data_IF_193815405545
#
_entry.id   IF_193815405545
#
_cell.length_a   1.000
_cell.length_b   1.000
_cell.length_c   1.000
_cell.angle_alpha   90.00
_cell.angle_beta   90.00
_cell.angle_gamma   90.00
#
_symmetry.space_group_name_H-M   'P 1'
#
loop_
_entity.id
_entity.type
_entity.pdbx_description
1 polymer ?
#
# COMPACT_ATOMS: atom_id res chain seq x y z
N UNK A 1 -19.35 -7.45 42.80
CA UNK A 1 -17.98 -7.79 43.62
C UNK A 1 -16.78 -7.91 42.43
N UNK A 2 -15.73 -7.23 41.95
CA UNK A 2 -15.69 -5.49 42.77
C UNK A 2 -15.63 -4.40 41.77
N UNK A 3 -16.53 -3.55 42.15
CA UNK A 3 -16.50 -2.30 41.55
C UNK A 3 -15.91 -1.17 41.87
N UNK A 4 -14.72 -2.03 41.49
CA UNK A 4 -13.35 -0.92 41.63
C UNK A 4 -12.54 -0.41 40.10
N UNK A 5 -12.53 0.71 40.01
CA UNK A 5 -12.01 1.52 38.68
C UNK A 5 -11.02 2.29 38.96
N UNK A 6 -10.15 2.17 38.25
CA UNK A 6 -9.08 2.99 38.51
C UNK A 6 -8.68 4.34 38.48
N UNK A 7 -8.36 5.11 38.64
CA UNK A 7 -8.16 6.78 38.28
C UNK A 7 -7.35 6.79 36.92
N UNK A 8 -8.20 7.59 36.41
CA UNK A 8 -7.24 7.75 34.99
C UNK A 8 -6.36 9.00 35.11
N UNK A 9 -5.90 9.40 36.24
CA UNK A 9 -4.81 10.36 36.27
C UNK A 9 -3.44 10.13 37.00
N UNK A 10 -4.12 8.81 38.22
CA UNK A 10 -2.79 8.90 39.54
C UNK A 10 -2.97 7.35 39.07
N UNK A 11 -3.98 6.40 38.73
CA UNK A 11 -3.84 5.29 39.03
C UNK A 11 -4.29 4.12 39.97
N UNK A 12 -4.36 5.27 41.14
CA UNK A 12 -5.18 4.81 42.14
C UNK A 12 -6.44 4.08 42.14
N UNK A 13 -6.38 2.88 42.90
CA UNK A 13 -7.75 2.17 42.58
C UNK A 13 -9.06 2.65 43.57
N UNK A 14 -10.11 2.90 42.84
CA UNK A 14 -11.20 3.51 43.90
C UNK A 14 -12.79 2.72 43.58
N UNK A 15 -13.66 3.28 44.61
CA UNK A 15 -14.35 2.15 44.25
C UNK A 15 -15.89 3.46 43.92
N UNK A 16 -16.19 2.52 42.58
CA UNK A 16 -17.46 2.98 41.89
C UNK A 16 -18.55 3.77 42.64
N UNK A 17 -18.45 5.35 42.51
CA UNK A 17 -19.48 6.18 43.04
C UNK A 17 -18.86 7.26 43.75
N UNK A 18 -16.98 7.15 43.85
CA UNK A 18 -16.24 8.06 43.92
C UNK A 18 -16.17 9.46 42.91
N UNK A 19 -16.60 10.61 43.38
CA UNK A 19 -16.83 11.72 42.76
C UNK A 19 -15.24 12.46 42.30
N UNK A 20 -14.77 12.89 43.36
CA UNK A 20 -13.31 12.99 43.75
C UNK A 20 -11.98 11.76 44.21
N UNK A 21 -10.83 11.57 43.33
CA UNK A 21 -9.64 11.05 43.60
C UNK A 21 -9.39 11.39 45.22
N UNK A 22 -9.30 10.58 46.07
CA UNK A 22 -8.78 10.97 47.41
C UNK A 22 -6.83 11.48 46.86
N UNK A 23 -6.11 9.90 45.93
CA UNK A 23 -5.15 10.45 45.83
C UNK A 23 -4.13 12.16 45.19
N UNK A 24 -4.71 12.51 44.01
CA UNK A 24 -5.05 13.21 43.20
C UNK A 24 -5.38 14.42 43.30
N UNK A 25 -6.88 14.86 44.03
CA UNK A 25 -7.46 15.76 44.41
C UNK A 25 -8.49 16.10 42.97
N UNK A 26 -8.13 15.60 42.09
CA UNK A 26 -9.40 15.59 40.81
C UNK A 26 -10.67 15.36 40.74
N UNK A 27 -11.96 16.14 40.28
CA UNK A 27 -13.17 15.27 40.21
C UNK A 27 -13.17 14.91 38.81
N UNK A 28 -13.69 13.47 38.90
CA UNK A 28 -13.87 12.46 38.20
C UNK A 28 -15.37 12.41 37.30
N UNK A 29 -16.17 13.66 37.85
CA UNK A 29 -17.70 14.04 37.19
C UNK A 29 -17.57 13.87 35.65
N UNK A 30 -16.80 14.70 35.26
CA UNK A 30 -16.94 14.60 33.95
C UNK A 30 -16.59 13.47 32.97
N UNK A 31 -16.02 12.16 33.68
CA UNK A 31 -15.25 11.13 33.09
C UNK A 31 -15.75 9.82 33.65
N UNK A 32 -17.11 9.81 34.48
CA UNK A 32 -17.23 8.89 34.88
C UNK A 32 -18.26 8.26 33.79
N UNK A 33 -18.65 9.50 33.16
CA UNK A 33 -20.02 8.95 32.63
C UNK A 33 -19.82 8.25 31.03
N UNK A 34 -18.43 8.30 30.74
CA UNK A 34 -17.42 7.90 29.66
C UNK A 34 -17.18 6.39 30.09
N UNK A 35 -16.37 6.43 31.29
CA UNK A 35 -16.07 5.03 31.51
C UNK A 35 -17.22 4.23 31.81
N UNK A 36 -18.27 4.76 32.21
CA UNK A 36 -19.50 3.84 32.14
C UNK A 36 -20.07 2.85 30.61
N UNK A 37 -20.10 4.36 29.80
CA UNK A 37 -20.25 4.16 28.50
C UNK A 37 -19.11 3.16 27.95
N UNK A 38 -17.50 2.69 28.27
CA UNK A 38 -16.75 1.88 27.66
C UNK A 38 -17.14 0.65 28.40
N UNK A 39 -17.27 0.38 29.43
CA UNK A 39 -17.89 -0.82 29.85
C UNK A 39 -18.93 -1.38 29.23
N UNK A 40 -20.14 -1.01 29.36
CA UNK A 40 -21.03 -1.15 28.82
C UNK A 40 -20.87 -1.78 27.19
N UNK A 41 -20.00 -1.39 26.49
CA UNK A 41 -19.64 -1.71 24.84
C UNK A 41 -18.76 -2.85 25.07
N UNK A 42 -17.72 -2.74 26.00
CA UNK A 42 -16.86 -4.21 26.32
C UNK A 42 -17.86 -5.64 26.49
N UNK A 43 -19.15 -5.18 27.72
CA UNK A 43 -19.68 -6.16 27.91
C UNK A 43 -20.29 -6.89 26.62
N UNK A 44 -21.13 -5.60 26.11
CA UNK A 44 -21.47 -6.27 24.41
C UNK A 44 -20.73 -6.92 23.22
N UNK A 45 -19.23 -6.77 23.66
CA UNK A 45 -18.25 -7.29 22.65
C UNK A 45 -17.76 -8.17 23.28
N UNK A 46 -18.26 -8.81 24.51
CA UNK A 46 -17.71 -9.80 25.07
C UNK A 46 -19.04 -11.22 24.91
N UNK A 47 -20.38 -10.53 24.86
CA UNK A 47 -21.36 -11.17 24.24
C UNK A 47 -21.29 -12.22 22.60
N UNK A 48 -20.96 -10.59 22.11
CA UNK A 48 -20.83 -11.00 20.72
C UNK A 48 -19.56 -12.32 20.15
N UNK A 49 -18.88 -11.87 21.40
CA UNK A 49 -17.55 -13.19 20.96
C UNK A 49 -18.12 -14.28 21.18
N UNK A 50 -18.70 -14.44 22.51
CA UNK A 50 -19.12 -15.68 22.80
C UNK A 50 -20.38 -16.75 21.99
N UNK A 51 -21.13 -16.09 21.19
CA UNK A 51 -21.85 -15.75 20.38
C UNK A 51 -21.07 -16.58 19.19
N UNK A 52 -20.17 -15.56 18.32
CA UNK A 52 -19.40 -16.34 17.35
C UNK A 52 -18.81 -17.88 18.04
N UNK A 53 -18.41 -17.67 18.94
CA UNK A 53 -17.40 -19.13 19.99
C UNK A 53 -18.40 -20.21 19.47
N UNK A 54 -19.75 -20.23 20.14
CA UNK A 54 -20.86 -21.27 20.47
C UNK A 54 -21.09 -21.22 19.02
N UNK A 55 -21.05 -20.26 17.88
CA UNK A 55 -21.46 -20.50 16.23
C UNK A 55 -20.56 -21.69 15.79
N UNK A 56 -19.26 -20.95 16.23
CA UNK A 56 -17.97 -22.00 15.27
C UNK A 56 -18.24 -23.10 15.82
N UNK A 57 -18.45 -23.21 17.32
CA UNK A 57 -18.59 -24.63 18.02
C UNK A 57 -19.11 -25.72 17.15
N UNK A 58 -20.90 -24.97 17.19
CA UNK A 58 -22.51 -25.60 16.54
C UNK A 58 -21.73 -25.91 15.23
N UNK A 59 -20.76 -25.12 14.07
CA UNK A 59 -20.60 -25.57 12.80
C UNK A 59 -19.46 -27.11 13.27
N UNK A 60 -18.55 -26.89 14.14
CA UNK A 60 -17.29 -28.31 14.11
C UNK A 60 -18.20 -29.22 14.68
N UNK A 61 -19.33 -29.21 15.29
CA UNK A 61 -20.12 -30.33 16.12
C UNK A 61 -21.01 -31.09 15.19
N UNK A 62 -21.46 -30.40 13.91
CA UNK A 62 -22.10 -30.93 12.72
C UNK A 62 -21.38 -32.05 12.73
N UNK A 63 -22.09 -33.62 12.53
CA UNK A 63 -21.38 -34.96 12.10
C UNK A 63 -21.43 -34.13 10.53
N UNK A 64 -20.32 -35.07 9.67
CA UNK A 64 -20.47 -35.69 8.61
C UNK A 64 -21.21 -36.55 8.34
N UNK A 65 -22.17 -36.75 8.34
CA UNK A 65 -23.71 -38.07 8.09
C UNK A 65 -24.24 -37.40 7.09
N UNK A 66 -24.28 -36.42 6.21
CA UNK A 66 -25.02 -35.40 4.97
C UNK A 66 -24.34 -35.88 4.37
N UNK A 67 -23.42 -36.44 4.12
CA UNK A 67 -22.45 -36.88 2.81
C UNK A 67 -22.45 -38.79 2.43
N UNK A 68 -22.86 -39.41 3.18
CA UNK A 68 -23.35 -40.98 3.14
C UNK A 68 -24.25 -41.33 2.40
N UNK A 69 -25.08 -40.41 1.69
CA UNK A 69 -26.11 -41.10 1.15
C UNK A 69 -26.34 -41.11 -0.71
N UNK A 70 -25.08 -40.67 -1.81
CA UNK A 70 -24.95 -40.37 -2.55
C UNK A 70 -23.83 -41.00 -3.28
N UNK A 71 -24.36 -42.42 -3.53
CA UNK A 71 -24.15 -43.24 -4.44
C UNK A 71 -22.49 -43.56 -5.14
N UNK A 72 -21.88 -44.37 -4.72
CA UNK A 72 -21.43 -45.69 -5.69
C UNK A 72 -20.48 -44.74 -7.08
N UNK A 73 -18.76 -45.15 -6.42
CA UNK A 73 -18.07 -46.10 -7.74
C UNK A 73 -16.81 -45.94 -7.01
N UNK A 74 -15.84 -46.80 -7.00
CA UNK A 74 -14.67 -47.39 -6.80
C UNK A 74 -13.32 -46.33 -6.44
N UNK A 75 -12.37 -46.76 -5.58
CA UNK A 75 -11.30 -46.60 -5.15
C UNK A 75 -10.36 -46.38 -6.41
N UNK A 76 -9.66 -45.14 -6.05
CA UNK A 76 -8.31 -44.72 -6.85
C UNK A 76 -7.39 -43.91 -5.72
N UNK A 77 -6.45 -43.72 -5.79
CA UNK A 77 -4.93 -43.49 -4.61
C UNK A 77 -4.93 -42.59 -4.05
N UNK A 78 -4.62 -42.37 -2.87
CA UNK A 78 -4.54 -40.99 -2.32
C UNK A 78 -3.64 -39.97 -3.05
N UNK A 79 -4.56 -38.79 -3.79
CA UNK A 79 -4.14 -38.02 -4.19
C UNK A 79 -3.44 -36.88 -3.06
N UNK A 80 -2.13 -36.09 -3.37
CA UNK A 80 -1.89 -35.68 -2.64
C UNK A 80 -2.58 -34.23 -2.22
N UNK A 81 -2.96 -34.10 -1.05
CA UNK A 81 -4.26 -32.85 -0.76
C UNK A 81 -3.63 -31.42 -1.50
N UNK A 82 -4.50 -30.82 -1.89
CA UNK A 82 -4.71 -29.99 -3.17
C UNK A 82 -3.90 -28.42 -1.96
N UNK A 83 -2.66 -28.03 -2.25
CA UNK A 83 -2.39 -27.10 -1.35
C UNK A 83 -3.29 -25.79 -1.11
N UNK A 84 -3.24 -25.32 0.22
CA UNK A 84 -4.39 -24.67 0.42
C UNK A 84 -3.76 -23.13 0.21
N UNK A 85 -4.75 -22.81 -0.92
CA UNK A 85 -4.03 -21.65 -2.30
C UNK A 85 -4.92 -20.41 -1.61
N UNK A 86 -3.80 -19.92 -0.51
CA UNK A 86 -3.63 -18.73 -0.08
C UNK A 86 -4.32 -17.87 -1.14
N UNK A 87 -5.06 -16.70 -0.40
CA UNK A 87 -5.49 -15.99 -1.75
C UNK A 87 -5.06 -15.13 -2.42
N UNK A 88 -5.04 -15.84 -3.38
CA UNK A 88 -3.90 -14.99 -4.49
C UNK A 88 -3.99 -13.64 -3.76
N UNK A 89 -2.84 -12.82 -3.64
CA UNK A 89 -3.16 -11.51 -4.12
C UNK A 89 -3.88 -11.01 -5.61
N UNK A 90 -5.02 -10.56 -5.53
CA UNK A 90 -5.96 -10.31 -6.41
C UNK A 90 -5.17 -8.98 -7.00
N UNK A 91 -3.92 -9.44 -8.00
CA UNK A 91 -3.62 -8.09 -9.10
C UNK A 91 -4.73 -8.01 -10.08
N UNK A 92 -4.63 -6.76 -9.91
CA UNK A 92 -5.82 -5.88 -10.70
C UNK A 92 -4.96 -5.63 -12.24
N UNK A 93 -5.11 -6.91 -13.45
CA UNK A 93 -4.21 -6.77 -14.57
C UNK A 93 -4.94 -5.67 -15.30
N UNK A 94 -6.20 -5.38 -15.59
CA UNK A 94 -7.50 -4.68 -15.75
C UNK A 94 -6.54 -3.33 -15.72
N UNK A 95 -5.88 -2.70 -14.94
CA UNK A 95 -5.13 -1.44 -14.74
C UNK A 95 -4.02 -1.30 -15.31
N UNK A 96 -3.46 -1.83 -15.96
CA UNK A 96 -2.29 -2.35 -17.25
C UNK A 96 -2.30 -1.35 -18.38
N UNK A 97 -3.87 -2.48 -19.41
CA UNK A 97 -4.36 -1.87 -20.39
C UNK A 97 -4.43 -0.35 -20.36
N UNK A 98 -5.37 -0.10 -18.98
CA UNK A 98 -6.14 1.40 -19.13
C UNK A 98 -4.95 1.55 -19.05
N UNK A 99 -4.23 2.09 -17.84
CA UNK A 99 -2.85 2.84 -17.94
C UNK A 99 -2.16 3.62 -18.93
N UNK A 100 -2.54 2.48 -19.65
CA UNK A 100 -1.25 2.22 -21.38
C UNK A 100 -2.27 3.19 -22.31
N UNK A 101 -3.70 3.40 -22.23
CA UNK A 101 -4.67 3.73 -22.60
C UNK A 101 -4.42 5.44 -22.93
N UNK A 102 -4.74 5.16 -21.26
CA UNK A 102 -4.55 6.70 -20.62
C UNK A 102 -3.36 7.56 -21.22
N UNK A 103 -1.67 6.73 -21.10
CA UNK A 103 -0.96 7.40 -21.13
C UNK A 103 -0.82 7.60 -22.80
N UNK A 104 -1.59 6.65 -23.85
CA UNK A 104 -1.70 6.86 -25.17
C UNK A 104 -2.19 7.86 -25.88
N UNK A 105 -3.18 8.32 -24.72
CA UNK A 105 -4.29 9.35 -25.22
C UNK A 105 -3.48 10.66 -24.82
N UNK A 106 -2.99 10.63 -24.04
CA UNK A 106 -2.42 11.97 -23.37
C UNK A 106 -1.49 12.38 -24.38
N UNK A 107 -0.50 11.15 -24.65
CA UNK A 107 0.47 11.09 -25.57
C UNK A 107 -0.15 12.01 -26.94
N UNK A 108 -1.02 11.66 -27.62
CA UNK A 108 -2.25 11.67 -29.15
C UNK A 108 -2.15 13.32 -28.17
N UNK A 109 -3.42 13.76 -26.97
CA UNK A 109 -3.73 15.18 -26.84
C UNK A 109 -2.38 15.98 -26.90
N UNK A 110 -1.18 15.76 -26.55
CA UNK A 110 -0.33 16.42 -26.30
C UNK A 110 0.50 16.77 -27.67
N UNK A 111 0.80 15.82 -28.42
CA UNK A 111 1.93 15.46 -29.31
C UNK A 111 0.75 16.18 -30.24
N UNK A 112 -0.35 15.55 -30.98
CA UNK A 112 -1.04 15.58 -32.38
C UNK A 112 -2.15 16.90 -32.00
N UNK A 113 -2.77 17.19 -31.02
CA UNK A 113 -3.67 18.24 -30.69
C UNK A 113 -3.41 19.45 -30.56
N UNK A 114 -2.58 19.59 -29.31
CA UNK A 114 -2.14 20.87 -28.92
C UNK A 114 -0.97 21.35 -29.02
N UNK A 115 0.02 20.49 -29.16
CA UNK A 115 2.21 20.45 -29.54
C UNK A 115 2.33 21.23 -28.34
N UNK A 116 2.09 20.95 -27.26
CA UNK A 116 2.41 21.28 -26.20
C UNK A 116 4.10 20.71 -25.77
N UNK A 117 4.39 21.85 -25.08
CA UNK A 117 6.15 21.58 -25.06
C UNK A 117 6.48 20.49 -24.68
N UNK A 118 7.46 19.88 -24.35
CA UNK A 118 8.41 18.46 -24.24
C UNK A 118 8.45 18.48 -23.07
N UNK A 119 8.08 19.20 -21.91
CA UNK A 119 8.05 18.66 -20.60
C UNK A 119 6.84 18.23 -20.16
N UNK A 120 6.08 19.02 -20.58
CA UNK A 120 4.67 18.25 -20.54
C UNK A 120 4.32 16.79 -20.99
N UNK A 121 4.70 16.34 -21.75
CA UNK A 121 4.87 15.20 -22.08
C UNK A 121 5.77 14.19 -20.87
N UNK A 122 7.03 14.65 -20.84
CA UNK A 122 7.64 13.75 -20.10
C UNK A 122 7.21 13.76 -18.74
N UNK A 123 6.19 14.76 -18.13
CA UNK A 123 5.61 14.79 -16.97
C UNK A 123 4.14 14.05 -17.13
N UNK A 124 3.85 13.77 -18.05
CA UNK A 124 3.00 12.96 -18.10
C UNK A 124 3.23 11.39 -18.35
N UNK A 125 4.28 11.04 -19.10
CA UNK A 125 4.85 9.80 -19.08
C UNK A 125 5.39 9.34 -17.71
N UNK A 126 6.07 10.23 -16.63
CA UNK A 126 6.11 9.54 -15.37
C UNK A 126 4.77 9.92 -14.74
N UNK A 127 3.85 10.65 -14.82
CA UNK A 127 2.72 10.51 -13.83
C UNK A 127 1.75 9.57 -13.80
N UNK A 128 1.46 8.90 -14.98
CA UNK A 128 0.49 8.44 -15.51
C UNK A 128 0.81 6.72 -15.05
N UNK A 129 2.17 6.43 -15.77
CA UNK A 129 2.63 5.03 -15.35
C UNK A 129 2.92 5.11 -13.92
N UNK A 130 3.15 6.06 -12.78
CA UNK A 130 3.89 5.89 -11.54
C UNK A 130 2.08 5.97 -10.95
N UNK A 131 0.67 6.19 -11.21
CA UNK A 131 -0.42 5.77 -10.47
C UNK A 131 -0.53 4.77 -11.34
N UNK A 132 -0.75 4.21 -12.35
CA UNK A 132 -0.93 2.84 -12.62
C UNK A 132 -0.37 1.83 -12.16
N UNK A 133 1.09 2.00 -12.15
CA UNK A 133 1.88 0.79 -11.42
C UNK A 133 1.29 1.14 -9.59
N UNK A 134 0.89 2.03 -8.67
CA UNK A 134 0.60 2.27 -7.68
C UNK A 134 -0.81 1.29 -7.71
N UNK A 135 -1.77 1.27 -7.86
CA UNK A 135 -3.12 0.93 -8.53
C UNK A 135 -2.87 -0.46 -9.14
N UNK A 136 -2.11 -1.19 -10.01
CA UNK A 136 -1.88 -2.42 -10.25
C UNK A 136 -2.01 -3.42 -9.01
N UNK A 137 -1.27 -3.19 -7.97
CA UNK A 137 -1.82 -3.86 -6.36
C UNK A 137 -2.64 -4.08 -5.43
N UNK A 138 -3.41 -5.07 -5.52
CA UNK A 138 -4.51 -5.15 -4.73
C UNK A 138 -4.42 -5.20 -3.00
N UNK A 139 -5.25 -5.72 -2.35
CA UNK A 139 -5.76 -5.45 -0.42
C UNK A 139 -3.88 -5.82 0.08
N UNK A 140 -3.04 -6.56 -0.53
CA UNK A 140 -2.08 -7.56 -0.02
C UNK A 140 -0.77 -7.42 -1.24
N UNK A 141 -0.47 -6.32 -1.48
CA UNK A 141 0.66 -6.09 -2.50
C UNK A 141 2.14 -7.11 -1.77
N UNK A 142 2.71 -7.48 -2.76
CA UNK A 142 3.92 -8.41 -2.94
C UNK A 142 4.40 -8.32 -4.13
N UNK A 143 5.75 -7.79 -3.84
CA UNK A 143 6.59 -7.64 -5.15
C UNK A 143 7.23 -8.69 -5.40
N UNK A 144 6.90 -9.41 -6.41
CA UNK A 144 7.97 -10.32 -6.77
C UNK A 144 8.88 -10.08 -8.36
N UNK A 145 9.97 -10.71 -8.95
CA UNK A 145 10.87 -10.61 -9.88
C UNK A 145 9.88 -10.10 -11.12
N UNK A 146 8.77 -11.21 -11.21
CA UNK A 146 7.79 -11.48 -12.25
C UNK A 146 6.98 -9.63 -12.34
N UNK A 147 6.77 -8.67 -11.20
CA UNK A 147 6.40 -7.41 -11.22
C UNK A 147 7.33 -6.52 -12.27
N UNK A 148 8.64 -6.87 -11.85
CA UNK A 148 9.89 -6.10 -12.64
C UNK A 148 9.86 -6.29 -14.01
N UNK A 149 9.23 -7.54 -14.70
CA UNK A 149 9.10 -7.99 -16.08
C UNK A 149 7.74 -7.15 -16.29
N UNK A 150 6.83 -7.18 -15.97
CA UNK A 150 5.97 -6.62 -15.83
C UNK A 150 6.08 -4.91 -16.64
N UNK A 151 6.62 -4.43 -15.33
CA UNK A 151 7.08 -2.88 -15.24
C UNK A 151 8.15 -2.66 -17.01
N UNK A 152 9.04 -3.26 -17.19
CA UNK A 152 10.21 -3.39 -18.04
C UNK A 152 8.87 -3.69 -19.52
N UNK A 153 7.90 -5.14 -19.58
CA UNK A 153 7.57 -4.78 -20.44
C UNK A 153 6.58 -3.71 -21.25
N UNK A 154 5.87 -3.17 -19.77
CA UNK A 154 4.97 -1.77 -20.43
C UNK A 154 5.40 -0.71 -20.69
N UNK A 155 6.95 -0.88 -20.04
CA UNK A 155 7.51 0.41 -21.05
C UNK A 155 7.97 0.67 -22.41
N UNK A 156 8.67 -0.90 -22.66
CA UNK A 156 8.89 -1.24 -23.93
C UNK A 156 7.34 -0.84 -24.81
N UNK A 157 6.12 -1.48 -24.37
CA UNK A 157 5.02 -1.52 -25.31
C UNK A 157 4.73 -0.37 -25.48
N UNK A 158 5.19 0.84 -24.33
CA UNK A 158 4.42 1.92 -24.57
C UNK A 158 5.28 2.76 -25.58
N UNK A 159 6.38 2.65 -25.46
CA UNK A 159 7.07 3.58 -26.41
C UNK A 159 7.41 2.85 -27.61
N UNK A 160 6.81 1.53 -28.03
CA UNK A 160 7.00 0.54 -29.31
C UNK A 160 5.26 1.69 -29.65
N UNK A 161 4.60 1.56 -29.73
CA UNK A 161 3.25 2.54 -29.51
C UNK A 161 3.04 3.60 -29.84
N UNK A 162 3.65 4.13 -28.92
CA UNK A 162 4.11 5.60 -29.84
C UNK A 162 4.81 5.82 -30.65
N UNK A 163 6.03 5.33 -30.92
CA UNK A 163 6.36 5.22 -32.04
C UNK A 163 5.66 5.05 -33.41
N UNK A 164 5.18 3.84 -33.59
CA UNK A 164 4.03 3.08 -34.26
C UNK A 164 2.86 4.47 -34.51
N UNK A 165 2.62 4.74 -33.63
CA UNK A 165 1.61 5.77 -33.77
C UNK A 165 1.58 7.26 -34.72
N UNK A 166 2.70 7.39 -34.47
CA UNK A 166 3.98 8.45 -35.04
C UNK A 166 4.12 8.09 -35.99
N UNK A 167 5.13 6.97 -36.68
CA UNK A 167 5.29 6.17 -37.79
C UNK A 167 3.76 6.46 -38.58
N UNK A 168 2.98 5.92 -38.11
CA UNK A 168 1.70 6.15 -39.36
C UNK A 168 0.92 7.28 -39.47
N UNK A 169 0.70 8.15 -38.53
CA UNK A 169 0.38 9.85 -38.47
C UNK A 169 1.40 10.50 -39.28
N UNK A 170 3.14 10.26 -39.89
CA UNK A 170 4.03 11.36 -40.35
C UNK A 170 4.50 10.17 -41.00
N UNK A 171 4.58 9.47 -41.69
CA UNK A 171 5.29 8.64 -42.43
C UNK A 171 6.63 8.20 -42.31
N UNK A 172 6.97 8.65 -41.32
CA UNK A 172 8.71 8.14 -40.48
C UNK A 172 8.82 6.79 -40.30
N UNK A 173 10.27 6.31 -40.21
CA UNK A 173 10.49 5.16 -39.86
C UNK A 173 9.87 4.74 -38.14
N UNK A 174 9.51 3.79 -38.21
CA UNK A 174 8.88 3.15 -36.93
C UNK A 174 9.85 2.64 -35.49
N UNK A 175 11.66 3.07 -36.44
CA UNK A 175 12.80 3.04 -35.52
C UNK A 175 13.71 4.13 -35.26
N UNK A 176 13.53 4.20 -34.15
CA UNK A 176 15.13 5.21 -34.47
C UNK A 176 16.81 5.08 -34.97
N UNK A 177 16.67 6.42 -35.91
CA UNK A 177 17.67 5.59 -36.87
C UNK A 177 18.98 6.62 -36.32
N UNK A 178 19.85 5.66 -36.15
CA UNK A 178 20.96 6.20 -35.83
C UNK A 178 21.30 5.58 -34.15
N UNK A 179 22.62 6.05 -33.58
CA UNK A 179 23.13 5.43 -32.57
C UNK A 179 22.59 6.80 -30.67
N UNK A 180 22.53 7.65 -31.29
CA UNK A 180 21.84 8.77 -30.36
C UNK A 180 20.52 8.83 -29.97
N UNK A 181 19.47 8.71 -31.23
CA UNK A 181 18.22 8.42 -31.02
C UNK A 181 17.97 7.29 -30.31
N UNK A 182 18.90 5.88 -30.48
CA UNK A 182 18.49 4.79 -29.30
C UNK A 182 18.73 4.94 -28.03
N UNK A 183 19.88 6.00 -27.62
CA UNK A 183 20.08 6.20 -26.38
C UNK A 183 19.09 7.36 -25.68
N UNK A 184 18.13 8.58 -26.30
CA UNK A 184 17.53 8.95 -25.82
C UNK A 184 15.92 7.80 -25.75
N UNK A 185 15.43 7.45 -26.54
CA UNK A 185 14.31 6.31 -26.68
C UNK A 185 14.67 5.41 -25.67
N UNK A 186 15.95 5.00 -25.15
CA UNK A 186 16.15 3.71 -23.96
C UNK A 186 16.33 4.61 -22.67
N UNK A 187 16.65 5.99 -22.97
CA UNK A 187 16.23 6.73 -21.47
C UNK A 187 14.72 7.35 -21.07
N UNK A 188 14.61 7.61 -21.99
CA UNK A 188 12.57 8.05 -22.39
C UNK A 188 11.72 6.16 -21.88
N UNK A 189 12.23 4.69 -22.00
CA UNK A 189 11.98 3.75 -21.82
C UNK A 189 11.96 3.08 -20.13
N UNK A 190 12.99 3.65 -20.01
CA UNK A 190 14.00 3.47 -18.85
C UNK A 190 12.95 4.13 -17.77
N UNK A 191 12.93 5.38 -18.02
CA UNK A 191 12.29 6.17 -17.08
C UNK A 191 10.60 6.06 -17.15
N UNK A 192 9.84 5.85 -17.79
CA UNK A 192 8.38 5.12 -17.71
C UNK A 192 8.48 3.94 -16.94
N UNK A 193 9.54 2.89 -17.43
CA UNK A 193 9.54 1.80 -16.62
C UNK A 193 10.01 2.24 -15.01
N UNK A 194 11.34 2.81 -14.57
CA UNK A 194 11.30 3.03 -13.17
C UNK A 194 10.05 3.65 -12.86
N UNK A 195 9.36 4.34 -13.60
CA UNK A 195 8.16 5.04 -12.89
C UNK A 195 7.08 4.44 -12.57
N UNK A 196 6.71 3.49 -13.21
CA UNK A 196 5.66 2.30 -12.81
C UNK A 196 6.25 1.85 -11.89
N UNK A 197 7.38 1.31 -11.23
CA UNK A 197 8.44 0.60 -10.52
C UNK A 197 7.77 0.94 -9.44
N UNK A 198 8.07 2.14 -9.20
CA UNK A 198 8.44 3.40 -8.10
C UNK A 198 6.69 3.49 -7.31
N UNK A 199 5.89 3.57 -8.25
CA UNK A 199 4.39 3.57 -7.73
C UNK A 199 3.89 2.17 -7.40
N UNK A 200 4.62 1.01 -7.85
CA UNK A 200 4.77 -0.41 -7.26
C UNK A 200 5.32 -0.58 -5.99
N UNK A 201 6.42 -0.10 -5.99
CA UNK A 201 6.88 -0.20 -4.75
C UNK A 201 6.51 0.93 -3.57
N UNK A 202 6.03 1.78 -4.11
CA UNK A 202 5.50 2.95 -2.91
C UNK A 202 3.83 2.36 -2.56
N UNK A 203 3.37 1.20 -3.03
CA UNK A 203 2.22 0.29 -2.87
C UNK A 203 2.49 -0.12 -1.62
N UNK A 204 3.63 -1.01 -2.04
CA UNK A 204 4.27 -2.03 -1.16
C UNK A 204 4.69 -1.37 0.10
N UNK A 205 5.42 -0.81 -0.15
CA UNK A 205 6.10 0.46 1.47
C UNK A 205 4.61 0.80 2.28
N UNK A 206 3.17 1.43 1.76
CA UNK A 206 1.90 1.90 1.86
C UNK A 206 1.50 0.77 3.06
N UNK A 207 1.35 -0.58 2.47
CA UNK A 207 0.61 -1.81 3.02
C UNK A 207 1.67 -2.16 3.85
N UNK A 208 2.95 -2.29 3.76
CA UNK A 208 3.63 -2.73 4.73
C UNK A 208 3.51 -1.69 6.11
N UNK A 209 3.56 -0.61 6.16
CA UNK A 209 2.98 0.62 7.15
C UNK A 209 2.09 0.67 7.50
N UNK A 210 1.20 0.10 6.69
CA UNK A 210 -0.37 -0.07 7.49
C UNK A 210 -0.57 -1.88 7.96
N UNK A 211 0.26 -2.64 7.68
CA UNK A 211 -0.05 -3.88 8.63
C UNK A 211 0.76 -3.49 9.95
N UNK A 212 1.51 -2.43 10.16
CA UNK A 212 2.32 -2.09 11.03
C UNK A 212 1.48 -1.18 12.03
N UNK A 213 0.94 0.04 11.75
CA UNK A 213 -0.45 0.59 12.65
C UNK A 213 0.11 1.86 11.79
N UNK A 214 1.29 1.65 11.61
CA UNK A 214 1.79 3.24 10.98
C UNK A 214 1.37 4.46 10.35
N UNK A 215 0.24 3.86 10.25
CA UNK A 215 -0.83 4.71 9.21
C UNK A 215 -1.31 6.28 10.09
N UNK A 216 -1.24 5.74 11.13
CA UNK A 216 -2.22 6.77 12.16
C UNK A 216 -1.34 7.58 12.89
N UNK A 217 -0.76 8.78 12.96
CA UNK A 217 -0.53 9.30 14.00
C UNK A 217 -0.53 9.27 15.34
N UNK A 218 -1.87 9.05 15.75
CA UNK A 218 -1.54 8.66 17.14
C UNK A 218 -0.61 7.10 17.33
N UNK A 219 -0.98 6.08 16.88
CA UNK A 219 0.04 4.52 16.97
C UNK A 219 1.51 5.09 16.94
N UNK A 220 1.75 6.01 15.51
CA UNK A 220 2.94 6.38 15.56
C UNK A 220 3.41 6.88 16.78
N UNK A 221 2.83 7.85 17.39
CA UNK A 221 3.44 8.72 18.50
C UNK A 221 3.82 7.20 19.68
N UNK A 222 2.69 6.39 19.97
CA UNK A 222 2.89 5.42 20.81
C UNK A 222 4.23 4.50 20.25
N UNK A 223 3.90 4.18 19.15
CA UNK A 223 5.80 3.31 18.41
C UNK A 223 6.34 4.21 19.14
N UNK A 224 7.07 5.55 18.80
CA UNK A 224 8.19 6.15 19.04
C UNK A 224 8.22 6.25 20.19
N UNK A 225 7.46 6.38 21.50
CA UNK A 225 7.09 6.55 22.91
C UNK A 225 7.31 4.96 23.37
N UNK A 226 7.21 3.85 22.84
CA UNK A 226 7.33 2.70 23.20
C UNK A 226 9.00 2.46 22.68
N UNK A 227 9.24 2.71 21.50
CA UNK A 227 11.00 2.62 20.87
C UNK A 227 11.56 3.51 22.36
N UNK A 228 11.50 5.17 22.23
CA UNK A 228 12.15 5.54 22.80
C UNK A 228 12.59 5.23 24.34
N UNK A 229 12.15 3.95 24.68
CA UNK A 229 12.77 3.04 26.14
C UNK A 229 13.97 2.38 25.67
N UNK A 230 14.09 1.88 24.43
CA UNK A 230 14.97 0.74 23.75
C UNK A 230 15.51 0.71 22.67
N UNK A 231 15.68 1.90 22.29
CA UNK A 231 16.74 1.46 20.52
C UNK A 231 17.94 2.26 21.20
N UNK A 232 18.96 1.33 20.81
CA UNK A 232 20.77 1.52 20.83
C UNK A 232 20.83 2.96 20.44
N UNK A 233 21.59 4.09 20.69
CA UNK A 233 22.05 5.26 19.61
C UNK A 233 22.50 5.26 18.21
N UNK A 234 22.98 3.87 17.87
CA UNK A 234 23.38 3.64 16.61
C UNK A 234 22.69 3.34 15.74
N UNK A 235 21.18 3.21 16.08
CA UNK A 235 20.22 2.51 14.95
C UNK A 235 19.51 4.19 14.51
N UNK A 236 19.89 5.12 15.47
CA UNK A 236 19.05 6.31 15.57
C UNK A 236 19.59 7.00 14.28
N UNK A 237 21.02 7.32 14.79
CA UNK A 237 21.97 7.71 13.46
C UNK A 237 22.29 7.23 12.78
N UNK A 238 21.63 5.90 12.08
CA UNK A 238 21.32 5.34 10.96
C UNK A 238 20.32 5.79 10.53
N UNK A 239 19.42 5.90 10.69
CA UNK A 239 17.98 5.76 10.30
C UNK A 239 18.09 7.50 10.02
N UNK A 240 18.54 8.45 10.81
CA UNK A 240 18.65 10.19 10.66
C UNK A 240 19.24 10.25 9.78
N UNK A 241 20.49 9.83 9.25
CA UNK A 241 21.63 9.85 8.36
C UNK A 241 20.89 9.09 7.36
N UNK A 242 20.26 8.18 7.46
CA UNK A 242 19.78 7.67 6.09
C UNK A 242 18.15 8.74 5.53
N UNK A 243 17.51 8.88 6.14
CA UNK A 243 16.75 10.11 5.84
C UNK A 243 17.09 11.27 5.29
N UNK A 244 18.38 12.24 6.02
CA UNK A 244 19.04 13.05 5.84
C UNK A 244 19.32 12.64 4.62
N UNK A 245 19.99 11.60 4.30
CA UNK A 245 21.35 10.98 2.53
C UNK A 245 19.60 10.59 1.73
N UNK A 246 18.65 10.15 2.02
CA UNK A 246 17.41 10.32 0.53
C UNK A 246 16.98 11.78 0.69
N UNK A 247 17.15 12.82 1.33
CA UNK A 247 16.24 14.23 1.32
C UNK A 247 17.33 14.87 0.82
N UNK A 248 18.86 14.52 0.78
CA UNK A 248 19.60 15.38 0.35
C UNK A 248 19.46 15.31 -1.44
N UNK A 249 19.89 13.59 -1.76
CA UNK A 249 19.73 13.10 -2.79
C UNK A 249 18.25 13.30 -3.89
N UNK A 250 17.24 13.73 -2.98
CA UNK A 250 16.18 14.52 -3.76
C UNK A 250 16.18 15.71 -3.69
N UNK A 251 16.54 16.59 -3.06
CA UNK A 251 16.89 17.83 -3.07
C UNK A 251 18.17 18.31 -4.41
N UNK A 252 19.07 17.53 -4.21
CA UNK A 252 19.97 17.84 -5.28
C UNK A 252 19.85 17.29 -6.75
N UNK A 253 18.59 16.41 -6.61
CA UNK A 253 18.25 16.04 -7.78
C UNK A 253 16.80 17.10 -8.40
N UNK A 254 15.98 17.50 -7.44
CA UNK A 254 15.20 18.69 -7.55
C UNK A 254 16.06 20.40 -8.12
N UNK A 255 17.20 19.93 -7.68
CA UNK A 255 18.28 21.60 -8.11
C UNK A 255 18.56 21.17 -9.08
N UNK A 256 19.38 20.12 -9.47
CA UNK A 256 19.96 19.59 -11.13
C UNK A 256 19.12 19.92 -12.11
N UNK A 257 17.45 19.34 -12.10
CA UNK A 257 16.83 19.30 -12.68
C UNK A 257 15.87 21.09 -12.66
N UNK A 258 16.17 21.83 -11.33
CA UNK A 258 15.86 22.99 -11.28
C UNK A 258 17.11 23.91 -12.63
N UNK A 259 18.05 24.08 -12.21
CA UNK A 259 19.34 24.37 -12.99
C UNK A 259 19.58 23.78 -14.72
N UNK A 260 18.87 22.67 -14.56
CA UNK A 260 19.08 21.97 -16.19
C UNK A 260 17.85 23.10 -16.69
N UNK A 261 16.60 23.34 -15.98
CA UNK A 261 15.16 24.29 -16.83
C UNK A 261 15.77 25.70 -16.40
N UNK A 262 16.68 25.80 -16.24
CA UNK A 262 16.95 27.40 -15.36
C UNK A 262 17.92 27.86 -16.39
N UNK A 263 18.20 27.46 -17.46
CA UNK A 263 19.41 28.27 -18.24
C UNK A 263 19.25 28.15 -19.89
N UNK A 264 18.59 28.90 -19.78
CA UNK A 264 18.00 29.22 -21.54
C UNK A 264 16.95 28.27 -22.06
#
# INVERSE_FOLDING_TARGET
MQDQFNCPYCDAALNAGVLSCRCCGRDLTPVLPLLRRLGALEERLGAFEKRAEEDRAALAARPVAAAASAASEPADAPEPAPPIALPVARRRYWVLPFGLTLLLLAYCAIVLWFDLPLWVLRLASIAIPFVTGMLYFGLRPRLIAFDIAIAIAFAIFSVVTMNALLSWHDNIPLLPQGPAAWRETSFYALSIGASMFSGMLLRVTQAALAARGLVSLPELRKGLLAVHGKVPMETLKTIETTILLVGTIISAITGLIAGILGVK
#
